data_IF_000518510189
#
_entry.id   IF_000518510189
#
_cell.length_a   1.000
_cell.length_b   1.000
_cell.length_c   1.000
_cell.angle_alpha   90.00
_cell.angle_beta   90.00
_cell.angle_gamma   90.00
#
_symmetry.space_group_name_H-M   'P 1'
#
loop_
_entity.id
_entity.type
_entity.pdbx_description
1 polymer ?
#
# COMPACT_ATOMS: atom_id res chain seq x y z
N UNK A 1 -0.27 -12.85 0.53
CA UNK A 1 -0.73 -12.75 -1.01
C UNK A 1 -1.36 -11.04 -1.20
N UNK A 2 -1.77 -10.30 -0.51
CA UNK A 2 -1.96 -8.71 -0.75
C UNK A 2 -1.28 -8.60 -2.20
N UNK A 3 0.53 -8.68 -2.08
CA UNK A 3 1.23 -8.51 -3.11
C UNK A 3 0.76 -9.08 -4.62
N UNK A 4 0.37 -10.32 -4.62
CA UNK A 4 -0.59 -10.95 -5.43
C UNK A 4 -1.17 -10.12 -5.92
N UNK A 5 -2.43 -9.88 -6.01
CA UNK A 5 -3.59 -8.97 -5.84
C UNK A 5 -2.98 -7.62 -6.72
N UNK A 6 -2.73 -6.90 -5.80
CA UNK A 6 -1.79 -5.09 -6.32
C UNK A 6 -0.46 -5.70 -7.75
N UNK A 7 0.07 -6.98 -8.19
CA UNK A 7 0.53 -6.98 -9.04
C UNK A 7 -0.09 -7.79 -10.09
N UNK A 8 -1.74 -8.45 -9.92
CA UNK A 8 -2.55 -8.57 -10.47
C UNK A 8 -2.74 -7.42 -11.60
N UNK A 9 -2.55 -6.23 -10.93
CA UNK A 9 -3.30 -4.52 -11.50
C UNK A 9 -2.19 -4.33 -12.12
N UNK A 10 -0.83 -4.71 -12.18
CA UNK A 10 0.06 -4.06 -13.07
C UNK A 10 0.34 -5.10 -14.36
N UNK A 11 -0.10 -6.18 -14.24
CA UNK A 11 -0.19 -7.23 -15.18
C UNK A 11 -1.65 -6.73 -16.07
N UNK A 12 -2.45 -6.52 -15.37
CA UNK A 12 -4.43 -6.27 -15.93
C UNK A 12 -3.50 -4.77 -16.89
N UNK A 13 -2.71 -3.44 -15.99
CA UNK A 13 -2.60 -2.28 -17.11
C UNK A 13 -1.84 -2.92 -18.33
N UNK A 14 -0.51 -3.61 -18.03
CA UNK A 14 0.54 -4.24 -19.16
C UNK A 14 -0.47 -4.95 -20.68
N UNK A 15 -1.51 -5.72 -20.26
CA UNK A 15 -2.59 -6.18 -20.96
C UNK A 15 -3.25 -5.27 -21.74
N UNK A 16 -3.56 -4.52 -21.13
CA UNK A 16 -4.73 -3.44 -21.71
C UNK A 16 -4.14 -2.79 -22.89
N UNK A 17 -2.76 -3.00 -23.12
CA UNK A 17 -1.66 -2.66 -24.16
C UNK A 17 -2.53 -0.88 -24.85
N UNK A 18 -2.79 0.05 -23.72
CA UNK A 18 -2.62 1.02 -24.20
C UNK A 18 -1.97 2.19 -23.02
N UNK A 19 -1.59 3.51 -23.55
CA UNK A 19 -0.51 4.17 -22.69
C UNK A 19 -1.09 4.46 -21.55
N UNK A 20 -2.14 4.62 -21.01
CA UNK A 20 -2.74 4.75 -19.26
C UNK A 20 -2.41 3.59 -18.49
N UNK A 21 -2.70 2.45 -19.13
CA UNK A 21 -2.81 1.32 -18.64
C UNK A 21 -1.53 1.01 -18.25
N UNK A 22 -0.14 0.92 -19.20
CA UNK A 22 1.16 1.04 -18.80
C UNK A 22 1.76 1.84 -17.86
N UNK A 23 0.98 3.40 -17.99
CA UNK A 23 1.83 3.90 -17.40
C UNK A 23 1.20 3.51 -15.81
N UNK A 24 -0.13 3.24 -15.46
CA UNK A 24 -0.72 2.69 -14.21
C UNK A 24 0.44 1.60 -13.96
N UNK A 25 0.51 0.28 -14.73
CA UNK A 25 1.74 -1.05 -14.41
C UNK A 25 2.88 -0.27 -13.65
N UNK A 26 3.45 0.48 -14.37
CA UNK A 26 4.18 0.97 -13.97
C UNK A 26 4.89 1.72 -12.90
N UNK A 27 4.10 2.47 -12.65
CA UNK A 27 3.33 3.46 -11.38
C UNK A 27 2.67 2.77 -10.48
N UNK A 28 2.30 1.25 -10.30
CA UNK A 28 1.92 0.86 -9.47
C UNK A 28 3.17 -0.14 -8.64
N UNK A 29 3.77 -0.41 -9.57
CA UNK A 29 5.58 -1.33 -9.17
C UNK A 29 5.81 -0.66 -8.06
N UNK A 30 6.30 0.92 -8.65
CA UNK A 30 6.99 1.71 -8.00
C UNK A 30 6.53 1.64 -5.87
N UNK A 31 4.77 2.21 -6.57
CA UNK A 31 4.22 2.60 -4.92
C UNK A 31 3.83 0.86 -4.74
N UNK A 32 3.78 -0.04 -4.60
CA UNK A 32 3.96 -0.71 -4.36
C UNK A 32 5.31 -1.32 -3.51
N UNK A 33 6.71 -1.25 -4.18
CA UNK A 33 7.68 -0.91 -3.10
C UNK A 33 7.55 -0.32 -2.28
N UNK A 34 7.28 1.04 -1.81
CA UNK A 34 7.28 1.67 -0.72
C UNK A 34 6.14 1.43 -0.10
N UNK A 35 5.59 1.06 -0.22
CA UNK A 35 3.85 0.59 0.83
C UNK A 35 4.13 -0.40 1.32
N UNK A 36 4.44 -1.63 0.59
CA UNK A 36 4.53 -3.26 0.90
C UNK A 36 5.85 -3.06 1.89
N UNK A 37 6.63 -2.57 1.10
CA UNK A 37 7.91 -2.61 1.87
C UNK A 37 7.87 -1.86 3.72
N UNK A 38 6.90 -0.45 3.71
CA UNK A 38 6.77 -0.18 4.77
C UNK A 38 5.64 -1.07 5.81
N UNK A 39 4.83 -1.47 5.19
CA UNK A 39 3.76 -2.96 6.19
C UNK A 39 4.62 -4.14 6.45
N UNK A 40 5.67 -4.53 5.97
CA UNK A 40 6.60 -5.45 6.15
C UNK A 40 7.50 -4.80 7.09
N UNK A 41 7.70 -3.48 7.57
CA UNK A 41 8.57 -2.55 8.40
C UNK A 41 7.71 -3.24 9.23
N UNK A 42 6.41 -2.57 9.55
CA UNK A 42 5.49 -2.80 10.58
C UNK A 42 5.35 -3.70 10.96
N UNK A 43 5.57 -4.94 10.62
CA UNK A 43 5.21 -6.08 10.71
C UNK A 43 6.48 -6.42 11.81
N UNK A 44 7.59 -6.23 11.21
CA UNK A 44 8.90 -6.05 11.89
C UNK A 44 9.14 -5.41 13.17
N UNK A 45 8.51 -3.96 13.18
CA UNK A 45 8.72 -3.19 14.31
C UNK A 45 7.70 -4.29 15.88
N UNK A 46 6.83 -4.98 15.43
CA UNK A 46 5.79 -5.64 16.20
C UNK A 46 6.49 -6.95 16.48
N UNK A 47 7.23 -7.53 15.75
CA UNK A 47 8.20 -9.15 15.65
C UNK A 47 9.19 -8.63 16.26
N UNK A 48 9.78 -8.03 16.57
CA UNK A 48 11.23 -7.41 17.62
C UNK A 48 10.77 -7.16 19.13
N UNK A 49 9.33 -6.86 19.14
CA UNK A 49 9.13 -6.89 21.02
C UNK A 49 8.47 -8.49 20.69
N UNK A 50 7.65 -8.82 20.07
CA UNK A 50 6.99 -10.18 20.63
C UNK A 50 7.01 -11.36 20.10
N UNK A 51 8.28 -11.49 19.19
CA UNK A 51 8.73 -12.91 18.40
C UNK A 51 7.36 -13.76 17.88
N UNK A 52 6.47 -12.59 17.65
CA UNK A 52 5.33 -14.26 17.02
C UNK A 52 4.63 -13.29 15.39
N UNK A 53 4.23 -14.07 14.85
CA UNK A 53 3.35 -12.95 13.83
C UNK A 53 1.53 -13.52 13.56
N UNK A 54 1.88 -14.26 14.91
CA UNK A 54 0.47 -14.47 15.45
C UNK A 54 -0.83 -13.60 15.14
N UNK A 55 -1.93 -13.29 14.40
CA UNK A 55 -2.85 -12.42 14.47
C UNK A 55 -3.43 -12.59 16.24
N UNK A 56 -3.53 -13.81 16.12
CA UNK A 56 -4.34 -13.64 17.50
C UNK A 56 -3.50 -13.82 18.41
N UNK A 57 -2.26 -13.51 18.96
CA UNK A 57 -1.22 -12.49 19.80
C UNK A 57 -1.30 -11.38 19.66
N UNK A 58 -2.52 -10.55 19.34
CA UNK A 58 -2.50 -9.09 19.49
C UNK A 58 -3.62 -8.41 19.59
N UNK A 59 -3.91 -7.64 19.99
CA UNK A 59 -5.09 -6.66 20.34
C UNK A 59 -5.25 -5.42 20.73
N UNK A 60 -5.62 -4.18 21.07
CA UNK A 60 -5.47 -2.94 21.57
C UNK A 60 -4.17 -2.47 22.01
N UNK A 61 -3.11 -2.68 20.74
CA UNK A 61 -2.08 -2.03 20.24
C UNK A 61 -2.04 -0.23 20.39
N UNK A 62 -2.96 0.23 19.96
CA UNK A 62 -3.11 1.20 19.96
C UNK A 62 -3.04 2.43 21.32
N UNK A 63 -3.49 1.46 22.41
CA UNK A 63 -3.42 2.04 23.85
C UNK A 63 -1.73 2.21 24.14
N UNK A 64 -0.78 1.38 24.22
CA UNK A 64 0.47 1.46 23.99
C UNK A 64 1.59 1.36 23.25
N UNK A 65 0.99 1.81 21.82
CA UNK A 65 1.93 2.19 21.07
C UNK A 65 0.80 2.82 19.80
N UNK A 66 0.94 4.02 20.35
CA UNK A 66 -0.27 5.11 19.20
C UNK A 66 0.90 5.80 18.08
N UNK A 67 1.80 5.36 18.26
CA UNK A 67 2.88 6.15 16.87
C UNK A 67 2.90 4.83 15.86
N UNK A 68 2.87 3.65 16.25
CA UNK A 68 2.97 2.46 15.40
C UNK A 68 1.70 2.20 14.60
N UNK A 69 0.25 2.79 15.80
CA UNK A 69 -0.93 2.31 15.46
C UNK A 69 -1.03 3.58 14.01
N UNK A 70 -0.90 4.81 14.19
CA UNK A 70 -0.84 6.05 13.14
C UNK A 70 -0.10 5.26 11.65
N UNK A 71 1.46 4.98 11.91
CA UNK A 71 2.02 4.60 10.76
C UNK A 71 1.13 3.53 10.24
N UNK A 72 1.18 2.71 11.02
CA UNK A 72 0.49 1.13 10.36
C UNK A 72 -0.93 1.43 9.65
N UNK A 73 -1.90 2.25 10.22
CA UNK A 73 -3.08 2.90 9.44
C UNK A 73 -2.58 3.34 8.06
N UNK A 74 -1.63 4.59 8.21
CA UNK A 74 -1.38 5.14 7.29
C UNK A 74 -1.16 4.55 5.76
N UNK A 75 0.00 3.36 6.17
CA UNK A 75 0.37 2.75 4.79
C UNK A 75 -0.98 1.69 4.72
N UNK A 76 -1.54 0.95 5.87
CA UNK A 76 -2.86 0.06 5.04
C UNK A 76 -4.02 0.65 4.75
N UNK A 77 -3.87 2.26 4.52
CA UNK A 77 -4.71 3.21 3.93
C UNK A 77 -4.60 3.56 2.29
N UNK A 78 -2.54 3.73 2.48
CA UNK A 78 -2.46 3.81 1.31
C UNK A 78 -1.99 2.44 0.02
N UNK A 79 -2.36 1.09 0.94
CA UNK A 79 -2.54 0.18 0.62
C UNK A 79 -3.65 -0.41 0.25
N UNK A 80 -4.77 0.12 0.39
CA UNK A 80 -6.32 0.14 -0.49
C UNK A 80 -6.72 0.97 -1.37
N UNK A 81 -5.58 2.19 -1.44
CA UNK A 81 -5.86 3.11 -2.55
C UNK A 81 -6.73 4.74 -2.00
N UNK A 82 -6.40 4.70 -1.08
CA UNK A 82 -6.89 5.93 -0.98
C UNK A 82 -6.24 7.00 -1.59
N UNK A 83 -7.51 8.11 -1.81
CA UNK A 83 -6.95 9.21 -2.51
C UNK A 83 -5.79 10.08 -2.16
N UNK A 84 -4.77 10.71 -2.66
CA UNK A 84 -3.87 11.30 -1.98
C UNK A 84 -2.52 10.51 -1.66
N UNK A 85 -2.55 8.86 -1.89
CA UNK A 85 -1.60 8.25 -1.84
C UNK A 85 -1.50 7.47 -3.00
N UNK A 86 -0.31 7.08 -3.23
CA UNK A 86 0.43 6.54 -4.62
C UNK A 86 -0.16 5.16 -4.85
N UNK A 87 -0.38 4.44 -4.10
CA UNK A 87 -1.49 3.00 -3.90
C UNK A 87 -2.23 3.54 -4.73
N UNK A 88 -3.58 4.88 -4.63
CA UNK A 88 -4.57 5.24 -5.80
C UNK A 88 -4.10 5.37 -6.99
N UNK A 89 -3.01 6.21 -7.39
CA UNK A 89 -2.83 6.77 -8.26
C UNK A 89 -2.45 5.07 -9.47
N UNK A 90 -1.75 4.23 -8.97
CA UNK A 90 -1.53 3.38 -9.41
C UNK A 90 -2.27 2.28 -10.09
N UNK A 91 -3.49 2.28 -9.03
CA UNK A 91 -4.84 1.19 -9.65
C UNK A 91 -4.85 2.04 -10.17
N UNK A 92 -5.73 3.32 -9.90
CA UNK A 92 -6.73 4.47 -10.60
C UNK A 92 -6.29 4.30 -12.23
N UNK A 93 -4.94 4.78 -12.77
CA UNK A 93 -4.62 4.70 -13.97
C UNK A 93 -4.70 3.24 -14.52
N UNK A 94 -4.31 1.85 -14.23
CA UNK A 94 -5.03 0.80 -14.55
C UNK A 94 -6.15 0.53 -15.16
N UNK A 95 -6.77 0.58 -13.80
CA UNK A 95 -8.41 0.81 -14.03
C UNK A 95 -8.65 1.49 -15.15
N UNK A 96 -8.72 2.84 -15.69
CA UNK A 96 -8.75 3.57 -16.18
C UNK A 96 -8.75 3.42 -17.87
N UNK A 97 -7.32 2.45 -17.57
CA UNK A 97 -6.78 1.83 -18.76
C UNK A 97 -7.42 1.02 -19.01
N UNK A 98 -7.93 0.06 -18.48
CA UNK A 98 -8.17 -1.28 -18.87
C UNK A 98 -10.11 -1.18 -19.46
N UNK A 99 -10.34 0.09 -18.83
CA UNK A 99 -11.92 0.21 -18.77
C UNK A 99 -12.29 1.00 -20.45
N UNK A 100 -11.37 1.34 -20.85
CA UNK A 100 -11.12 1.66 -22.65
C UNK A 100 -11.14 0.29 -22.99
N UNK A 101 -10.53 -0.84 -23.03
CA UNK A 101 -10.12 -1.38 -23.54
C UNK A 101 -11.68 -2.92 -23.28
N UNK A 102 -11.87 -3.05 -21.95
CA UNK A 102 -13.48 -3.71 -21.93
C UNK A 102 -13.69 -3.57 -20.52
N UNK A 103 -15.18 -3.01 -20.13
CA UNK A 103 -15.87 -1.89 -19.26
C UNK A 103 -15.98 -3.38 -18.47
N UNK A 104 -16.17 -5.20 -18.51
CA UNK A 104 -16.99 -6.11 -18.02
C UNK A 104 -15.52 -5.94 -17.13
N UNK A 105 -14.57 -6.00 -17.59
CA UNK A 105 -13.08 -6.66 -17.24
C UNK A 105 -12.75 -5.97 -16.04
N UNK A 106 -12.77 -3.95 -16.58
CA UNK A 106 -12.74 -3.28 -15.25
C UNK A 106 -14.05 -3.22 -14.10
N UNK A 107 -14.84 -3.76 -14.11
CA UNK A 107 -16.05 -3.86 -13.23
C UNK A 107 -15.40 -4.61 -12.58
N UNK A 108 -15.09 -6.11 -13.09
CA UNK A 108 -14.48 -6.81 -12.03
C UNK A 108 -13.42 -6.84 -11.44
N UNK A 109 -12.33 -6.17 -11.97
CA UNK A 109 -11.06 -5.82 -11.72
C UNK A 109 -11.59 -4.57 -10.03
N UNK A 110 -12.12 -4.10 -10.33
CA UNK A 110 -12.38 -2.94 -9.50
C UNK A 110 -13.31 -3.14 -8.42
N UNK A 111 -13.92 -4.55 -8.53
CA UNK A 111 -13.87 -5.06 -6.95
C UNK A 111 -12.83 -5.88 -6.40
N UNK A 112 -12.33 -5.64 -7.01
CA UNK A 112 -10.63 -6.38 -6.21
C UNK A 112 -10.32 -4.83 -5.43
N UNK A 113 -10.53 -3.56 -5.13
CA UNK A 113 -10.30 -3.10 -4.18
C UNK A 113 -11.17 -2.76 -3.22
N UNK A 114 -12.46 -3.51 -3.06
CA UNK A 114 -13.51 -3.54 -2.20
C UNK A 114 -12.82 -4.51 -1.47
N UNK A 115 -12.23 -5.91 -1.59
CA UNK A 115 -11.95 -6.92 -1.32
C UNK A 115 -10.69 -6.72 -0.48
N UNK A 116 -10.09 -5.60 -1.29
CA UNK A 116 -8.59 -5.27 -0.75
C UNK A 116 -8.67 -4.66 1.08
N UNK A 117 -9.94 -3.64 0.49
CA UNK A 117 -10.26 -3.15 1.91
C UNK A 117 -10.93 -3.77 3.41
N UNK A 118 -11.67 -4.54 2.80
CA UNK A 118 -12.48 -5.71 3.75
C UNK A 118 -11.15 -6.07 4.31
N UNK A 119 -9.85 -6.97 3.34
CA UNK A 119 -9.32 -7.56 4.66
C UNK A 119 -8.12 -6.97 5.27
N UNK A 120 -7.60 -6.03 4.55
CA UNK A 120 -6.56 -4.98 5.20
C UNK A 120 -7.08 -4.15 6.75
N UNK A 121 -8.83 -3.78 6.04
CA UNK A 121 -9.15 -3.19 7.36
C UNK A 121 -9.34 -4.12 8.61
N UNK A 122 -10.10 -5.23 8.59
CA UNK A 122 -10.38 -6.65 9.31
C UNK A 122 -8.84 -7.23 9.68
N UNK A 123 -7.76 -6.77 9.58
CA UNK A 123 -6.34 -7.24 9.83
C UNK A 123 -5.92 -6.04 10.69
N UNK A 124 -5.62 -5.25 10.44
CA UNK A 124 -5.79 -3.41 10.96
C UNK A 124 -6.63 -3.56 12.32
N UNK A 125 -7.85 -3.74 12.21
CA UNK A 125 -9.04 -4.12 13.54
C UNK A 125 -8.44 -4.62 14.75
N UNK A 126 -8.18 -6.43 13.92
CA UNK A 126 -7.28 -7.38 15.31
C UNK A 126 -6.51 -7.23 15.84
N UNK A 127 -5.28 -6.07 15.25
CA UNK A 127 -3.66 -6.20 15.28
C UNK A 127 -3.98 -4.69 16.36
N UNK A 128 -5.01 -4.06 15.97
CA UNK A 128 -4.46 -1.98 16.41
C UNK A 128 -5.54 -2.16 17.89
N UNK A 129 -7.00 -2.21 17.63
CA UNK A 129 -7.92 -2.08 17.98
C UNK A 129 -8.67 -3.50 18.89
N UNK A 130 -9.53 -3.46 19.97
CA UNK A 130 -9.65 -4.39 20.78
C UNK A 130 -9.77 -4.50 22.26
N UNK A 131 -9.44 -5.15 23.23
CA UNK A 131 -9.41 -4.78 24.62
C UNK A 131 -7.63 -5.61 24.81
N UNK A 132 -6.73 -4.53 25.60
CA UNK A 132 -5.48 -4.56 26.09
C UNK A 132 -5.75 -6.31 27.15
N UNK A 133 -6.01 -7.22 26.87
CA UNK A 133 -6.34 -8.50 27.68
C UNK A 133 -4.90 -9.41 28.13
N UNK A 134 -4.05 -9.32 27.02
CA UNK A 134 -2.54 -9.97 27.47
C UNK A 134 -1.76 -9.26 28.41
N UNK A 135 -1.29 -9.87 28.93
CA UNK A 135 0.09 -9.32 30.05
C UNK A 135 1.14 -8.81 28.62
N UNK A 136 1.38 -10.02 28.26
CA UNK A 136 2.92 -9.54 27.35
C UNK A 136 2.48 -7.89 26.62
N UNK A 137 1.06 -7.63 26.08
CA UNK A 137 1.13 -6.25 25.28
C UNK A 137 1.23 -5.15 26.47
N UNK A 138 1.16 -5.64 28.00
CA UNK A 138 1.17 -4.16 28.82
C UNK A 138 2.46 -3.69 28.48
N UNK A 139 3.46 -4.28 28.75
CA UNK A 139 4.83 -3.88 28.67
C UNK A 139 5.42 -3.55 27.32
N UNK A 140 4.48 -3.30 26.50
CA UNK A 140 5.56 -3.48 24.70
C UNK A 140 5.35 -1.53 24.92
N UNK A 141 6.66 -1.61 24.33
CA UNK A 141 7.33 -0.10 24.14
C UNK A 141 6.74 0.33 22.68
N UNK A 142 6.44 1.65 22.27
CA UNK A 142 5.84 2.35 20.97
C UNK A 142 7.57 2.61 20.43
N UNK A 143 7.13 2.88 18.94
CA UNK A 143 8.24 3.18 18.55
C UNK A 143 9.50 3.85 19.02
N UNK A 144 10.89 3.82 18.32
CA UNK A 144 11.79 4.27 18.84
C UNK A 144 11.98 5.63 17.81
N UNK A 145 13.09 6.45 18.27
CA UNK A 145 13.61 7.32 17.03
C UNK A 145 13.76 7.07 15.64
N UNK A 146 14.45 5.80 15.62
CA UNK A 146 15.11 5.51 14.70
C UNK A 146 14.21 3.86 13.69
N UNK A 147 13.48 3.95 14.39
CA UNK A 147 12.03 3.14 13.56
C UNK A 147 11.20 4.56 12.75
N UNK A 148 10.53 5.95 13.52
CA UNK A 148 10.51 6.84 13.10
C UNK A 148 11.17 7.21 11.84
N UNK A 149 12.35 7.82 12.02
CA UNK A 149 13.16 8.17 11.13
C UNK A 149 13.34 7.27 10.03
N UNK A 150 13.30 6.06 9.72
CA UNK A 150 13.10 5.19 8.73
C UNK A 150 11.54 5.03 7.71
N UNK A 151 10.66 5.30 8.87
CA UNK A 151 8.95 5.75 8.18
C UNK A 151 8.91 6.57 8.02
N UNK A 152 9.83 7.58 7.84
CA UNK A 152 9.88 9.17 7.51
C UNK A 152 9.76 9.41 5.88
N UNK A 153 10.83 9.06 5.51
CA UNK A 153 10.67 8.88 3.65
C UNK A 153 9.76 8.00 3.13
N UNK A 154 9.79 7.07 3.85
CA UNK A 154 8.50 6.07 3.07
C UNK A 154 7.32 6.97 3.36
N UNK A 155 6.57 7.37 4.03
CA UNK A 155 5.37 8.35 4.39
C UNK A 155 5.38 9.22 3.14
N UNK A 156 6.64 10.49 3.31
CA UNK A 156 6.63 11.36 2.25
C UNK A 156 7.11 10.86 0.80
N UNK A 157 7.75 9.81 0.35
CA UNK A 157 7.60 9.27 -1.38
C UNK A 157 5.84 9.23 -1.82
N UNK A 158 5.41 8.55 -0.17
CA UNK A 158 3.90 7.62 -0.72
C UNK A 158 2.97 9.36 -0.65
N UNK A 159 3.18 9.94 -0.21
CA UNK A 159 2.28 11.55 -0.31
C UNK A 159 3.19 11.88 -1.66
N UNK A 160 4.38 12.34 -1.42
CA UNK A 160 4.74 13.19 -2.98
C UNK A 160 4.04 12.56 -4.43
N UNK A 161 3.99 11.21 -4.53
CA UNK A 161 3.99 10.36 -5.36
C UNK A 161 2.37 10.49 -5.34
N UNK A 162 1.56 10.77 -4.64
CA UNK A 162 0.40 10.58 -4.50
C UNK A 162 -0.21 11.84 -4.87
N UNK A 163 0.42 12.91 -4.55
CA UNK A 163 0.16 14.18 -5.48
C UNK A 163 0.76 14.78 -6.67
N UNK A 164 1.99 14.54 -6.87
CA UNK A 164 3.05 14.30 -7.73
C UNK A 164 3.12 13.53 -9.00
N UNK A 165 1.61 12.59 -9.30
CA UNK A 165 2.15 11.43 -10.17
C UNK A 165 3.41 11.81 -11.56
N UNK A 166 3.16 13.18 -11.85
CA UNK A 166 4.33 12.95 -12.75
C UNK A 166 5.51 12.97 -12.59
N UNK A 167 6.23 13.11 -11.63
CA UNK A 167 7.75 12.43 -11.22
C UNK A 167 7.61 11.36 -12.18
N UNK A 168 6.77 10.40 -12.26
CA UNK A 168 7.08 9.12 -12.75
C UNK A 168 6.23 8.54 -13.65
N UNK A 169 4.96 9.02 -14.20
CA UNK A 169 4.09 9.64 -15.42
C UNK A 169 5.07 9.86 -16.51
N UNK A 170 5.74 10.92 -16.48
CA UNK A 170 6.21 11.66 -17.25
C UNK A 170 7.92 11.00 -17.64
N UNK A 171 8.55 9.96 -16.86
CA UNK A 171 9.72 9.42 -17.17
C UNK A 171 9.34 8.39 -18.46
N UNK A 172 8.29 7.73 -18.88
CA UNK A 172 7.91 7.31 -20.52
C UNK A 172 7.84 7.85 -21.42
N UNK A 173 7.61 8.92 -20.87
CA UNK A 173 7.44 10.33 -21.94
C UNK A 173 8.36 11.32 -22.46
N UNK A 174 9.46 10.86 -21.69
CA UNK A 174 10.33 11.99 -21.95
C UNK A 174 10.97 11.87 -23.48
N UNK A 175 11.31 12.60 -24.39
CA UNK A 175 11.85 12.71 -25.50
C UNK A 175 13.22 12.15 -25.75
N UNK A 176 14.29 12.27 -24.60
CA UNK A 176 15.64 12.04 -24.94
C UNK A 176 15.70 10.35 -24.51
N UNK A 177 14.67 9.68 -23.91
CA UNK A 177 14.58 8.33 -23.80
C UNK A 177 14.51 7.57 -24.89
N UNK A 178 14.07 7.92 -26.21
CA UNK A 178 13.38 7.44 -27.34
C UNK A 178 11.88 6.57 -26.81
N UNK A 179 11.54 6.11 -27.84
CA UNK A 179 9.79 5.52 -28.06
C UNK A 179 10.46 4.18 -27.46
N UNK A 180 9.23 4.35 -26.17
CA UNK A 180 9.75 2.80 -25.54
C UNK A 180 8.70 2.04 -25.57
N UNK A 181 7.19 2.93 -26.51
CA UNK A 181 5.71 2.61 -26.68
C UNK A 181 5.36 3.15 -28.72
N UNK A 182 5.82 2.29 -29.55
CA UNK A 182 5.64 2.65 -30.70
C UNK A 182 4.19 1.78 -31.04
#
# INVERSE_FOLDING_TARGET
YSSVAHMGYVTLGIFAANQQGVDGAIFQMISHGFISGALFLCVGVIYDRMHTRDIDAYGGLVNRMPAYALVFMFFTMANVGLPGTSGFVGEFLTLMGIFQVNTWVAAVAASGVILSAAYALWLYRQVVFGDLIKEALKSITDMDRREKVIFAPLIAMTLILGVYPSLVTDIPHDPRMGPWVA
#
